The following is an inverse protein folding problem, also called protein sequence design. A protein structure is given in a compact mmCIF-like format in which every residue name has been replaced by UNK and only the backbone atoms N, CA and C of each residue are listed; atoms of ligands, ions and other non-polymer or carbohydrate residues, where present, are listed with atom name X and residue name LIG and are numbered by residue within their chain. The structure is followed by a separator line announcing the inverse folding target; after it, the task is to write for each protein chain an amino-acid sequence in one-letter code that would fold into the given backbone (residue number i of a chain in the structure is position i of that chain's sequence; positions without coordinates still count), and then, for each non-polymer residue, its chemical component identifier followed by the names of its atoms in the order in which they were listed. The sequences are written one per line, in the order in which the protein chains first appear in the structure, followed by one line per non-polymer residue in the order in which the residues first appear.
data_IF_110148530931
#
_entry.id   IF_110148530931
#
_cell.length_a   1.000
_cell.length_b   1.000
_cell.length_c   1.000
_cell.angle_alpha   90.00
_cell.angle_beta   90.00
_cell.angle_gamma   90.00
#
_symmetry.space_group_name_H-M   'P 1'
#
loop_
_entity.id
_entity.type
_entity.pdbx_description
1 polymer ?
#
# COMPACT_ATOMS: atom_id res chain seq x y z
N UNK A 1 -5.72 -39.49 -28.47
CA UNK A 1 -4.51 -39.10 -27.19
C UNK A 1 -3.86 -38.02 -27.21
N UNK A 2 -4.64 -37.42 -28.70
CA UNK A 2 -3.41 -36.04 -28.82
C UNK A 2 -4.31 -34.92 -28.29
N UNK A 3 -5.83 -34.63 -28.32
CA UNK A 3 -6.51 -33.93 -27.51
C UNK A 3 -6.92 -33.71 -26.43
N UNK A 4 -6.51 -35.22 -25.55
CA UNK A 4 -6.48 -34.96 -23.77
C UNK A 4 -5.17 -34.54 -23.60
N UNK A 5 -4.10 -34.54 -24.02
CA UNK A 5 -2.97 -33.74 -23.58
C UNK A 5 -2.78 -32.28 -23.79
N UNK A 6 -3.67 -31.83 -24.82
CA UNK A 6 -3.73 -30.23 -24.78
C UNK A 6 -4.82 -29.83 -23.92
N UNK A 7 -5.54 -30.44 -23.35
CA UNK A 7 -6.62 -30.04 -22.35
C UNK A 7 -5.68 -30.28 -20.92
N UNK A 8 -4.96 -30.72 -20.47
CA UNK A 8 -4.45 -31.14 -19.51
C UNK A 8 -3.69 -30.40 -19.04
N UNK A 9 -2.59 -29.77 -20.08
CA UNK A 9 -1.54 -28.92 -20.02
C UNK A 9 -2.41 -27.02 -19.97
N UNK A 10 -3.27 -26.83 -20.58
CA UNK A 10 -4.22 -25.84 -20.33
C UNK A 10 -4.86 -25.58 -18.77
N UNK A 11 -5.40 -26.53 -18.62
CA UNK A 11 -5.42 -26.94 -17.33
C UNK A 11 -4.14 -26.42 -15.96
N UNK A 12 -3.32 -27.18 -16.19
CA UNK A 12 -1.78 -26.71 -15.29
C UNK A 12 -1.39 -25.56 -15.24
N UNK A 13 -1.39 -24.82 -16.71
CA UNK A 13 -1.08 -23.13 -16.51
C UNK A 13 -2.09 -22.25 -16.22
N UNK A 14 -3.26 -22.44 -15.70
CA UNK A 14 -4.38 -22.16 -15.46
C UNK A 14 -4.30 -21.90 -14.13
N UNK A 15 -3.50 -22.71 -12.93
CA UNK A 15 -3.60 -22.97 -11.88
C UNK A 15 -2.04 -22.48 -11.05
N UNK A 16 -1.29 -21.71 -12.00
CA UNK A 16 -0.25 -21.14 -11.77
C UNK A 16 -0.03 -20.32 -10.71
N UNK A 17 0.20 -20.61 -9.39
CA UNK A 17 -0.02 -19.40 -8.43
C UNK A 17 1.24 -18.85 -7.77
N UNK A 18 1.75 -18.06 -7.70
CA UNK A 18 2.71 -17.37 -6.78
C UNK A 18 2.70 -17.13 -5.66
N UNK A 19 3.64 -17.46 -4.60
CA UNK A 19 3.19 -16.85 -3.39
C UNK A 19 4.00 -15.29 -3.04
N UNK A 20 3.14 -14.47 -2.82
CA UNK A 20 3.38 -12.87 -2.71
C UNK A 20 3.02 -12.70 -1.34
N UNK A 21 3.72 -11.86 -0.88
CA UNK A 21 4.04 -11.22 0.55
C UNK A 21 2.63 -9.98 0.42
N UNK A 22 1.71 -9.95 1.26
CA UNK A 22 0.81 -8.99 1.47
C UNK A 22 0.51 -8.22 2.46
N UNK A 23 0.36 -7.26 2.58
CA UNK A 23 0.03 -6.48 3.82
C UNK A 23 -0.78 -6.88 4.91
N UNK A 24 -0.75 -6.97 6.50
CA UNK A 24 -1.69 -7.65 7.03
C UNK A 24 -3.57 -7.07 7.05
N UNK A 25 -3.25 -5.74 6.91
CA UNK A 25 -4.77 -5.13 7.46
C UNK A 25 -5.13 -5.30 5.84
N UNK A 26 -5.04 -5.21 4.97
CA UNK A 26 -5.46 -5.29 3.66
C UNK A 26 -5.91 -7.60 3.40
N UNK A 27 -4.95 -7.74 3.83
CA UNK A 27 -5.50 -9.56 4.07
C UNK A 27 -6.95 -9.32 4.95
N UNK A 28 -6.50 -9.14 6.01
CA UNK A 28 -8.26 -9.16 6.89
C UNK A 28 -9.16 -8.27 6.36
N UNK A 29 -8.85 -7.20 5.51
CA UNK A 29 -10.02 -6.35 4.94
C UNK A 29 -10.88 -7.43 3.59
N UNK A 30 -9.70 -8.32 3.02
CA UNK A 30 -10.53 -8.97 1.97
C UNK A 30 -10.69 -10.48 2.66
N UNK A 31 -10.65 -10.61 3.88
CA UNK A 31 -11.42 -12.38 4.37
C UNK A 31 -12.77 -11.60 4.77
N UNK A 32 -12.60 -10.42 5.64
CA UNK A 32 -13.94 -10.15 5.49
C UNK A 32 -15.37 -9.57 4.81
N UNK A 33 -14.57 -9.02 3.30
CA UNK A 33 -15.29 -8.79 1.89
C UNK A 33 -15.20 -10.57 1.27
N UNK A 34 -14.71 -10.78 1.45
CA UNK A 34 -15.04 -12.26 0.75
C UNK A 34 -15.81 -13.30 0.91
N UNK A 35 -16.16 -13.05 2.51
CA UNK A 35 -17.11 -13.61 3.21
C UNK A 35 -18.60 -13.07 2.36
N UNK A 36 -18.77 -11.72 2.52
CA UNK A 36 -20.29 -11.55 2.08
C UNK A 36 -20.53 -11.86 0.63
N UNK A 37 -19.08 -12.77 -0.31
CA UNK A 37 -19.39 -13.00 -1.79
C UNK A 37 -19.43 -14.53 -1.58
N UNK A 38 -18.73 -15.32 -0.43
CA UNK A 38 -18.52 -16.84 -0.44
C UNK A 38 -17.16 -16.74 -1.31
N UNK A 39 -16.19 -16.17 -1.40
CA UNK A 39 -15.08 -16.02 -1.47
C UNK A 39 -13.87 -15.83 -0.53
N UNK A 40 -12.57 -17.16 -0.52
CA UNK A 40 -11.45 -16.97 0.40
C UNK A 40 -10.49 -15.64 0.04
N UNK A 41 -9.67 -15.44 0.98
CA UNK A 41 -9.27 -13.91 1.37
C UNK A 41 -8.71 -13.57 0.43
N UNK A 42 -7.84 -15.17 -0.49
CA UNK A 42 -7.01 -14.88 -1.73
C UNK A 42 -7.85 -14.71 -3.19
N UNK A 43 -9.10 -15.50 -2.90
CA UNK A 43 -9.62 -15.47 -4.00
C UNK A 43 -10.35 -13.58 -4.06
N UNK A 44 -10.63 -12.92 -2.75
CA UNK A 44 -10.74 -11.95 -2.59
C UNK A 44 -9.56 -11.06 -3.45
N UNK A 45 -8.36 -11.00 -3.10
CA UNK A 45 -7.31 -10.69 -3.06
C UNK A 45 -7.21 -10.42 -4.93
N UNK A 46 -7.21 -11.35 -5.25
CA UNK A 46 -7.11 -11.72 -6.80
C UNK A 46 -8.14 -11.15 -7.81
N UNK A 47 -9.23 -10.71 -6.81
CA UNK A 47 -10.56 -10.17 -7.86
C UNK A 47 -9.94 -8.95 -7.82
N UNK A 48 -9.92 -7.96 -6.72
CA UNK A 48 -9.34 -6.91 -6.47
C UNK A 48 -8.13 -6.65 -6.94
N UNK A 49 -7.20 -7.02 -7.68
CA UNK A 49 -5.70 -7.21 -8.52
C UNK A 49 -6.45 -6.58 -9.64
N UNK A 50 -7.74 -7.84 -10.21
CA UNK A 50 -7.85 -7.75 -11.73
C UNK A 50 -8.62 -6.17 -11.60
N UNK A 51 -9.82 -6.06 -10.71
CA UNK A 51 -10.47 -4.41 -11.13
C UNK A 51 -9.65 -3.85 -10.84
N UNK A 52 -8.80 -3.78 -10.18
CA UNK A 52 -7.29 -2.24 -9.91
C UNK A 52 -7.14 -2.08 -11.34
N UNK A 53 -6.27 -3.15 -12.25
CA UNK A 53 -5.89 -2.99 -12.97
C UNK A 53 -6.37 -2.59 -14.56
N UNK A 54 -7.82 -2.92 -14.22
CA UNK A 54 -8.77 -2.88 -15.41
C UNK A 54 -9.02 -1.01 -15.17
N UNK A 55 -9.30 -1.02 -13.98
CA UNK A 55 -9.30 0.83 -13.58
C UNK A 55 -8.20 1.53 -14.21
N UNK A 56 -7.00 0.61 -13.76
CA UNK A 56 -5.48 1.85 -14.13
C UNK A 56 -6.00 1.80 -15.51
N UNK A 57 -5.92 1.06 -16.32
CA UNK A 57 -5.81 0.78 -17.93
C UNK A 57 -7.39 1.75 -18.11
N UNK A 58 -8.31 2.01 -17.90
CA UNK A 58 -8.98 2.76 -17.83
C UNK A 58 -8.91 4.43 -19.04
N UNK A 59 -9.23 4.69 -19.98
CA UNK A 59 -8.69 6.20 -20.29
C UNK A 59 -9.97 6.83 -19.41
N UNK A 60 -10.97 6.66 -18.53
CA UNK A 60 -12.12 7.29 -18.11
C UNK A 60 -11.15 7.99 -16.60
N UNK A 61 -10.18 7.36 -16.40
CA UNK A 61 -9.00 8.13 -15.62
C UNK A 61 -8.11 9.08 -16.22
N UNK A 62 -8.05 9.92 -15.64
CA UNK A 62 -7.58 10.88 -16.07
C UNK A 62 -6.08 10.92 -15.08
N UNK A 63 -4.40 10.12 -15.81
CA UNK A 63 -3.70 10.04 -14.90
C UNK A 63 -2.81 11.41 -14.78
N UNK A 64 -3.01 12.33 -15.44
CA UNK A 64 -2.61 14.09 -15.23
C UNK A 64 -3.27 14.36 -14.22
N UNK A 65 -4.61 14.52 -14.17
CA UNK A 65 -5.44 14.84 -12.92
C UNK A 65 -4.67 14.72 -11.51
N UNK A 66 -4.95 13.31 -11.17
CA UNK A 66 -4.33 12.69 -10.74
C UNK A 66 -2.69 13.14 -10.03
N UNK A 67 -1.76 13.34 -11.13
CA UNK A 67 -0.60 13.24 -11.30
C UNK A 67 -0.47 14.97 -10.71
N UNK A 68 -1.26 15.59 -10.94
CA UNK A 68 -1.31 17.08 -10.73
C UNK A 68 -1.84 17.10 -9.27
N UNK A 69 -2.92 16.68 -8.56
CA UNK A 69 -3.32 16.53 -6.96
C UNK A 69 -2.33 16.34 -6.47
N UNK A 70 -1.76 15.25 -7.12
CA UNK A 70 -0.46 14.31 -6.06
C UNK A 70 0.71 15.54 -6.07
N UNK A 71 0.98 16.58 -7.10
CA UNK A 71 1.89 17.30 -6.92
C UNK A 71 1.23 18.49 -6.25
N UNK A 72 0.44 18.62 -5.47
CA UNK A 72 -0.33 19.81 -5.05
C UNK A 72 -0.14 21.64 -5.70
N UNK A 73 -1.04 20.95 -7.67
CA UNK A 73 -1.25 21.88 -8.54
C UNK A 73 -2.48 21.96 -8.63
N UNK A 74 -3.52 21.10 -8.06
CA UNK A 74 -4.63 20.85 -8.64
C UNK A 74 -5.40 20.37 -7.11
N UNK A 75 -6.98 21.01 -7.19
CA UNK A 75 -7.81 20.50 -6.14
C UNK A 75 -8.01 19.17 -5.83
N UNK A 76 -7.69 18.14 -5.18
CA UNK A 76 -8.40 16.82 -4.57
C UNK A 76 -10.18 17.03 -4.84
N UNK A 77 -10.63 18.07 -4.03
CA UNK A 77 -12.20 17.61 -4.36
C UNK A 77 -12.82 18.00 -5.93
N UNK A 78 -11.90 17.83 -7.04
CA UNK A 78 -12.62 18.61 -7.87
C UNK A 78 -11.70 17.20 -9.01
N UNK A 79 -11.72 16.39 -8.49
CA UNK A 79 -11.39 14.51 -8.87
C UNK A 79 -12.84 14.02 -9.01
N UNK A 80 -13.33 13.26 -9.82
CA UNK A 80 -14.15 12.38 -9.65
C UNK A 80 -14.20 11.42 -8.40
N UNK A 81 -15.24 10.31 -7.52
CA UNK A 81 -14.72 9.51 -6.83
C UNK A 81 -14.09 8.38 -7.18
N UNK A 82 -14.01 8.08 -8.04
CA UNK A 82 -13.11 7.44 -8.25
C UNK A 82 -10.83 7.73 -8.87
N UNK A 83 -10.94 8.47 -9.18
CA UNK A 83 -9.89 9.32 -8.93
C UNK A 83 -9.43 9.68 -7.87
N UNK A 84 -9.92 10.21 -6.90
CA UNK A 84 -9.73 10.63 -5.72
C UNK A 84 -9.40 9.16 -4.71
N UNK A 85 -10.30 7.96 -5.12
CA UNK A 85 -9.75 6.93 -4.80
C UNK A 85 -8.44 5.99 -5.41
N UNK A 86 -8.11 6.72 -6.20
CA UNK A 86 -6.28 6.42 -6.65
C UNK A 86 -5.37 7.60 -5.76
N UNK A 87 -5.64 8.71 -5.56
CA UNK A 87 -4.92 9.66 -4.88
C UNK A 87 -5.05 9.13 -3.15
N UNK A 88 -6.02 8.46 -2.74
CA UNK A 88 -5.94 8.18 -1.38
C UNK A 88 -5.14 7.02 -1.15
N UNK A 89 -4.79 5.95 -1.99
CA UNK A 89 -3.87 4.59 -2.43
C UNK A 89 -2.33 5.52 -2.37
N UNK A 90 -2.36 6.06 -3.27
CA UNK A 90 -1.15 6.99 -3.81
C UNK A 90 -0.31 7.65 -2.28
N UNK A 91 -1.36 8.29 -1.85
CA UNK A 91 -1.12 8.99 -0.55
C UNK A 91 -0.42 8.36 0.40
N UNK A 92 -1.36 7.16 0.87
CA UNK A 92 -1.00 5.98 1.80
C UNK A 92 0.50 5.26 1.56
N UNK A 93 0.36 5.31 0.35
CA UNK A 93 1.89 4.55 -0.09
C UNK A 93 3.28 5.55 -0.10
N UNK A 94 2.97 6.75 -0.08
CA UNK A 94 4.61 7.83 0.13
C UNK A 94 4.32 7.98 1.41
N UNK A 95 3.23 8.34 2.35
CA UNK A 95 3.85 8.19 3.66
C UNK A 95 3.68 7.05 4.55
N UNK A 96 3.41 5.94 4.25
CA UNK A 96 4.02 4.74 4.47
C UNK A 96 5.98 4.68 4.20
N UNK A 97 6.03 5.21 3.08
CA UNK A 97 7.62 5.35 2.43
C UNK A 97 8.16 6.16 3.00
N UNK A 98 7.76 7.66 3.11
CA UNK A 98 8.41 8.31 3.93
C UNK A 98 8.54 8.19 5.16
N UNK A 99 7.69 7.31 6.21
CA UNK A 99 7.41 6.94 7.43
C UNK A 99 8.71 6.10 7.84
N UNK A 100 8.67 5.12 6.85
CA UNK A 100 9.56 4.05 6.97
C UNK A 100 11.19 4.40 6.92
N UNK A 101 11.62 5.65 6.16
CA UNK A 101 12.62 6.27 6.06
C UNK A 101 13.46 7.02 6.79
N UNK A 102 12.20 7.66 7.45
CA UNK A 102 11.92 9.31 8.99
C UNK A 102 13.06 8.44 10.32
N UNK A 103 14.14 9.18 10.38
CA UNK A 103 14.65 9.00 11.58
C UNK A 103 15.08 10.28 12.39
N UNK A 104 13.72 10.88 12.72
CA UNK A 104 13.79 12.10 13.65
C UNK A 104 15.01 12.46 14.54
N UNK A 105 15.00 11.55 15.68
CA UNK A 105 16.34 11.28 16.47
C UNK A 105 17.55 11.84 15.81
N UNK A 106 17.54 10.69 14.66
CA UNK A 106 19.28 11.20 14.16
C UNK A 106 19.40 12.52 13.50
N UNK A 107 18.16 13.11 12.67
CA UNK A 107 18.25 14.20 12.41
C UNK A 107 18.35 15.31 12.89
N UNK A 108 17.47 15.59 14.57
CA UNK A 108 17.59 16.12 15.50
C UNK A 108 19.00 16.07 16.35
N UNK A 109 19.66 14.91 16.50
CA UNK A 109 20.97 15.08 16.61
C UNK A 109 22.18 15.59 15.82
N UNK A 110 22.02 15.43 14.66
CA UNK A 110 22.39 16.25 13.89
C UNK A 110 22.86 17.31 13.61
N UNK A 111 21.39 18.12 13.48
CA UNK A 111 21.69 19.50 13.95
C UNK A 111 21.98 20.05 15.10
N UNK A 112 21.96 19.14 16.07
CA UNK A 112 22.13 19.77 16.96
C UNK A 112 21.91 19.91 18.33
N UNK A 113 20.36 19.43 18.05
CA UNK A 113 19.06 20.06 18.89
C UNK A 113 18.50 18.67 20.06
N UNK A 114 17.85 19.36 20.80
CA UNK A 114 18.00 18.14 21.72
C UNK A 114 16.28 17.38 21.41
N UNK A 115 15.75 16.34 21.53
CA UNK A 115 14.17 16.20 21.56
C UNK A 115 14.22 15.04 22.92
N UNK A 116 12.55 14.57 22.53
CA UNK A 116 11.93 14.23 23.68
C UNK A 116 11.53 12.52 22.91
N UNK A 117 11.57 11.80 23.72
CA UNK A 117 11.07 10.00 22.92
C UNK A 117 10.78 9.54 24.16
N UNK A 118 9.79 8.32 23.98
CA UNK A 118 9.32 7.98 24.99
C UNK A 118 10.26 6.56 25.02
N UNK A 119 10.81 5.64 26.18
CA UNK A 119 11.82 4.66 26.44
C UNK A 119 10.37 3.36 26.56
N UNK A 120 11.56 2.35 26.50
CA UNK A 120 10.36 1.18 26.47
C UNK A 120 9.52 0.69 27.49
N UNK A 121 9.17 1.66 28.75
CA UNK A 121 8.27 1.38 29.25
C UNK A 121 6.93 2.99 29.39
N UNK A 122 7.09 3.56 28.12
CA UNK A 122 6.43 4.36 27.68
C UNK A 122 6.35 5.81 28.18
N UNK A 123 7.63 6.20 29.26
CA UNK A 123 7.66 7.29 30.11
C UNK A 123 8.84 8.50 29.22
N UNK A 124 8.13 9.94 29.11
CA UNK A 124 8.77 10.43 28.07
C UNK A 124 10.40 10.97 28.69
N UNK A 125 11.09 10.71 28.02
CA UNK A 125 12.97 10.51 27.91
C UNK A 125 13.40 12.28 27.06
N UNK A 126 14.14 13.18 27.73
CA UNK A 126 14.44 14.19 26.91
C UNK A 126 16.46 13.46 26.92
N UNK A 127 16.58 13.84 25.37
CA UNK A 127 17.66 13.91 24.53
C UNK A 127 18.66 14.40 24.39
N UNK A 128 19.73 14.24 24.43
CA UNK A 128 20.72 16.16 24.47
C UNK A 128 21.28 15.30 23.02
N UNK A 129 21.98 16.49 22.11
CA UNK A 129 23.35 16.01 21.34
C UNK A 129 24.09 15.72 21.64
N UNK A 130 24.67 14.67 21.06
CA UNK A 130 25.75 14.02 21.92
C UNK A 130 26.12 13.27 22.78
N UNK A 131 24.94 12.86 23.48
CA UNK A 131 24.48 11.14 24.72
C UNK A 131 24.66 10.20 24.01
N UNK A 132 25.61 9.46 23.88
CA UNK A 132 25.67 7.92 23.28
C UNK A 132 24.24 7.43 24.10
N UNK A 133 23.66 6.79 24.06
CA UNK A 133 22.71 6.01 24.89
C UNK A 133 23.19 4.75 25.21
N UNK A 134 23.88 4.55 26.71
CA UNK A 134 24.20 3.52 27.35
C UNK A 134 23.25 2.63 27.56
#
# INVERSE_FOLDING_TARGET
MELERDVAECYSQAMATMPTRIDQSLFEAAKAAGELHSRSAAQQLDHWARVGRELEASPAVTHDEIARVLAGQASYDALTDRAQAFVRVSWNDQVAERLAGLDLADQLRSAGQPWVEADADGNVVVREPGSTGA
#
